data_IF_522310976082
#
_entry.id   IF_522310976082
#
_cell.length_a   1.000
_cell.length_b   1.000
_cell.length_c   1.000
_cell.angle_alpha   90.00
_cell.angle_beta   90.00
_cell.angle_gamma   90.00
#
_symmetry.space_group_name_H-M   'P 1'
#
loop_
_entity.id
_entity.type
_entity.pdbx_description
1 polymer ?
#
# COMPACT_ATOMS: atom_id res chain seq x y z
N UNK A 1 34.46 -11.84 -25.64
CA UNK A 1 32.80 -12.57 -25.97
C UNK A 1 32.79 -13.24 -24.47
N UNK A 2 32.03 -12.58 -23.63
CA UNK A 2 30.88 -13.33 -22.63
C UNK A 2 29.72 -13.22 -22.39
N UNK A 3 28.85 -14.46 -23.08
CA UNK A 3 27.37 -14.96 -23.22
C UNK A 3 26.99 -14.72 -22.03
N UNK A 4 26.24 -13.88 -21.05
CA UNK A 4 25.48 -13.26 -20.36
C UNK A 4 24.32 -14.10 -20.84
N UNK A 5 24.46 -15.22 -19.54
CA UNK A 5 22.87 -16.06 -19.20
C UNK A 5 21.69 -15.61 -18.54
N UNK A 6 20.66 -14.83 -19.26
CA UNK A 6 19.99 -14.51 -19.02
C UNK A 6 18.94 -16.02 -18.22
N UNK A 7 18.72 -15.64 -16.87
CA UNK A 7 17.81 -16.42 -15.97
C UNK A 7 16.63 -16.52 -16.70
N UNK A 8 15.70 -17.27 -17.47
CA UNK A 8 14.27 -16.81 -17.76
C UNK A 8 13.46 -17.28 -16.17
N UNK A 9 13.90 -17.57 -15.26
CA UNK A 9 13.20 -18.27 -13.89
C UNK A 9 12.31 -17.10 -13.55
N UNK A 10 13.05 -15.11 -14.04
CA UNK A 10 12.23 -14.09 -13.39
C UNK A 10 11.25 -13.68 -14.08
N UNK A 11 11.19 -14.21 -15.31
CA UNK A 11 10.07 -13.55 -16.03
C UNK A 11 8.62 -13.98 -15.85
N UNK A 12 8.68 -15.66 -16.01
CA UNK A 12 7.83 -16.12 -15.37
C UNK A 12 7.16 -15.80 -13.89
N UNK A 13 7.63 -15.15 -13.13
CA UNK A 13 7.33 -14.58 -12.07
C UNK A 13 6.41 -13.37 -11.80
N UNK A 14 7.60 -12.77 -12.72
CA UNK A 14 6.83 -10.89 -12.89
C UNK A 14 5.10 -11.69 -14.09
N UNK A 15 5.18 -11.69 -14.74
CA UNK A 15 3.89 -12.67 -15.05
C UNK A 15 2.76 -13.18 -14.42
N UNK A 16 2.84 -13.82 -13.45
CA UNK A 16 2.61 -14.39 -12.59
C UNK A 16 2.11 -13.31 -11.35
N UNK A 17 2.30 -12.24 -11.20
CA UNK A 17 2.17 -10.66 -10.57
C UNK A 17 0.55 -9.97 -10.96
N UNK A 18 0.63 -10.31 -12.23
CA UNK A 18 -0.84 -9.41 -12.77
C UNK A 18 -2.15 -10.74 -12.19
N UNK A 19 -2.08 -11.56 -12.12
CA UNK A 19 -3.06 -12.51 -11.98
C UNK A 19 -3.47 -12.52 -10.67
N UNK A 20 -2.67 -11.79 -9.75
CA UNK A 20 -3.00 -11.88 -8.34
C UNK A 20 -3.73 -10.51 -7.90
N UNK A 21 -3.81 -9.33 -9.42
CA UNK A 21 -4.66 -8.71 -9.23
C UNK A 21 -6.37 -8.83 -8.90
N UNK A 22 -6.78 -9.90 -8.09
CA UNK A 22 -8.07 -9.64 -7.03
C UNK A 22 -8.14 -8.41 -7.06
N UNK A 23 -9.26 -7.83 -6.76
CA UNK A 23 -9.37 -6.13 -7.06
C UNK A 23 -10.01 -6.08 -5.45
N UNK A 24 -9.31 -4.85 -4.83
CA UNK A 24 -10.40 -3.73 -3.94
C UNK A 24 -11.28 -3.15 -4.54
N UNK A 25 -12.10 -3.67 -4.08
CA UNK A 25 -13.06 -3.33 -4.12
C UNK A 25 -13.75 -1.71 -4.77
N UNK A 26 -13.42 -1.12 -4.31
CA UNK A 26 -13.57 0.49 -4.20
C UNK A 26 -12.62 1.07 -4.58
N UNK A 27 -11.15 0.79 -5.02
CA UNK A 27 -9.87 1.71 -5.02
C UNK A 27 -9.35 0.82 -6.08
N UNK A 28 -8.11 1.63 -6.91
CA UNK A 28 -7.40 1.16 -7.73
C UNK A 28 -5.91 1.63 -7.38
N UNK A 29 -5.01 1.01 -7.87
CA UNK A 29 -3.58 0.86 -7.83
C UNK A 29 -2.94 2.18 -8.22
N UNK A 30 -2.01 3.13 -7.42
CA UNK A 30 -1.52 4.37 -8.07
C UNK A 30 -0.10 3.90 -8.82
N UNK A 31 -0.20 4.16 -9.79
CA UNK A 31 1.07 3.18 -10.76
C UNK A 31 1.57 4.07 -11.24
N UNK A 32 1.04 5.49 -11.44
CA UNK A 32 2.34 6.70 -12.20
C UNK A 32 2.94 7.49 -11.20
N UNK A 33 4.61 7.29 -11.98
CA UNK A 33 5.34 8.15 -11.08
C UNK A 33 4.83 9.64 -11.26
N UNK A 34 4.40 10.32 -12.08
CA UNK A 34 3.66 11.71 -12.05
C UNK A 34 2.93 11.80 -10.61
N UNK A 35 1.77 10.73 -10.71
CA UNK A 35 1.30 10.74 -9.41
C UNK A 35 1.50 10.38 -8.11
N UNK A 36 2.52 9.53 -8.11
CA UNK A 36 3.66 9.51 -6.65
C UNK A 36 4.24 10.89 -6.37
N UNK A 37 4.89 11.72 -7.21
CA UNK A 37 5.15 12.58 -7.33
C UNK A 37 4.20 14.03 -6.73
N UNK A 38 3.42 14.09 -7.42
CA UNK A 38 2.26 14.88 -7.04
C UNK A 38 1.72 14.58 -5.60
N UNK A 39 1.48 13.51 -4.86
CA UNK A 39 1.48 12.93 -3.38
C UNK A 39 2.32 13.15 -2.81
N UNK A 40 3.60 13.04 -2.68
CA UNK A 40 5.19 13.76 -2.27
C UNK A 40 5.16 15.22 -1.65
N UNK A 41 4.71 16.17 -2.76
CA UNK A 41 4.68 17.32 -3.14
C UNK A 41 3.49 18.01 -2.14
N UNK A 42 2.49 17.38 -2.34
CA UNK A 42 1.25 18.05 -1.81
C UNK A 42 0.61 17.38 -1.17
N UNK A 43 0.81 15.88 -1.08
CA UNK A 43 -0.01 15.53 0.34
C UNK A 43 0.24 15.75 1.67
N UNK A 44 -0.69 15.43 2.82
CA UNK A 44 -0.13 15.27 4.26
C UNK A 44 0.70 14.00 4.43
N UNK A 45 1.37 14.40 5.42
CA UNK A 45 2.01 12.56 5.39
C UNK A 45 2.50 11.97 6.85
N UNK A 46 1.97 11.65 7.55
CA UNK A 46 2.39 10.96 9.29
C UNK A 46 3.14 9.73 9.15
N UNK A 47 3.99 9.28 10.28
CA UNK A 47 5.01 8.18 10.10
C UNK A 47 4.60 8.03 11.45
N UNK A 48 4.99 6.48 11.45
CA UNK A 48 5.22 5.74 12.54
C UNK A 48 6.69 4.94 12.51
N UNK A 49 6.74 3.49 13.53
CA UNK A 49 7.53 2.77 13.50
C UNK A 49 7.63 2.08 12.06
N UNK A 50 6.91 1.55 11.43
CA UNK A 50 6.72 0.73 10.32
C UNK A 50 6.34 1.65 9.42
N UNK A 51 5.76 2.76 8.91
CA UNK A 51 5.23 2.77 8.05
C UNK A 51 4.99 4.58 7.87
N UNK A 52 5.03 5.03 6.77
CA UNK A 52 4.56 6.47 6.16
C UNK A 52 3.88 6.15 5.30
N UNK A 53 2.55 7.19 5.69
CA UNK A 53 1.35 6.95 4.77
C UNK A 53 1.34 9.23 4.27
N UNK A 54 1.56 8.98 3.33
CA UNK A 54 0.88 10.17 2.33
C UNK A 54 -0.61 10.03 2.03
N UNK A 55 -0.75 11.36 2.32
CA UNK A 55 -3.01 11.18 1.64
C UNK A 55 -2.81 12.42 0.86
N UNK A 56 -3.32 12.45 -0.24
CA UNK A 56 -3.88 13.74 -1.29
C UNK A 56 -5.61 13.40 -1.34
N UNK A 57 -6.30 14.20 -1.46
CA UNK A 57 -7.50 14.34 -2.09
C UNK A 57 -6.79 14.53 -3.81
N UNK A 58 -7.86 13.54 -4.61
CA UNK A 58 -7.90 13.26 -5.93
C UNK A 58 -8.64 13.71 -6.34
N UNK A 59 -10.22 14.15 -5.86
CA UNK A 59 -11.29 14.66 -6.32
C UNK A 59 -12.25 13.74 -7.11
N UNK A 60 -12.04 12.63 -7.17
CA UNK A 60 -12.59 11.41 -7.23
C UNK A 60 -13.61 10.81 -6.33
N UNK A 61 -14.29 9.78 -6.88
CA UNK A 61 -15.08 9.09 -6.22
C UNK A 61 -14.50 7.13 -5.56
N UNK A 62 -13.08 7.34 -6.06
CA UNK A 62 -12.29 6.24 -6.17
C UNK A 62 -10.72 6.50 -5.33
N UNK A 63 -10.89 5.35 -4.39
CA UNK A 63 -9.42 5.97 -3.62
C UNK A 63 -8.18 5.01 -4.33
N UNK A 64 -7.01 5.69 -4.49
CA UNK A 64 -5.66 5.43 -5.38
C UNK A 64 -4.75 4.89 -4.56
N UNK A 65 -4.71 3.58 -4.41
CA UNK A 65 -2.97 2.77 -3.41
C UNK A 65 -2.14 2.56 -4.02
N UNK A 66 -1.13 3.58 -3.82
CA UNK A 66 0.16 3.12 -4.35
C UNK A 66 1.07 2.74 -2.83
N UNK A 67 2.38 2.06 -2.95
CA UNK A 67 2.93 0.78 -2.07
C UNK A 67 4.49 1.53 -2.78
N UNK A 68 5.17 1.88 -1.59
CA UNK A 68 6.27 2.04 -2.05
C UNK A 68 7.56 1.38 -0.69
N UNK A 69 8.93 0.57 -1.26
CA UNK A 69 9.61 -0.45 -0.54
C UNK A 69 10.87 -0.24 -1.26
N UNK A 70 11.61 0.64 -0.27
CA UNK A 70 12.76 0.88 -0.59
C UNK A 70 13.72 -0.32 -0.74
N UNK A 71 14.80 -0.31 -1.53
CA UNK A 71 15.40 -1.50 -1.53
C UNK A 71 16.37 -2.03 -0.69
N UNK A 72 16.88 -1.11 0.01
CA UNK A 72 16.94 -1.10 1.54
C UNK A 72 16.14 -2.02 2.65
N UNK A 73 15.13 -2.25 2.59
CA UNK A 73 14.24 -2.98 3.27
C UNK A 73 14.71 -4.61 3.76
N UNK A 74 15.10 -4.80 1.74
CA UNK A 74 15.42 -6.22 1.72
C UNK A 74 15.44 -6.97 0.60
N UNK A 75 15.92 -7.68 0.05
CA UNK A 75 15.71 -8.64 -1.09
C UNK A 75 13.99 -8.66 -1.27
N UNK A 76 13.59 -8.99 -2.88
CA UNK A 76 12.53 -9.44 -3.56
C UNK A 76 11.31 -10.41 -2.70
N UNK A 77 11.36 -11.56 -2.02
CA UNK A 77 10.59 -12.06 -1.58
C UNK A 77 10.75 -10.90 -0.36
N UNK A 78 11.23 -10.33 0.94
CA UNK A 78 10.81 -9.48 1.69
C UNK A 78 9.89 -8.36 1.43
N UNK A 79 10.46 -7.74 0.68
CA UNK A 79 9.88 -6.52 -0.12
C UNK A 79 8.10 -7.10 -0.53
N UNK A 80 8.06 -7.76 -1.68
CA UNK A 80 6.77 -8.46 -2.07
C UNK A 80 5.76 -8.99 -1.07
N UNK A 81 6.80 -9.44 0.42
CA UNK A 81 5.70 -10.25 1.49
C UNK A 81 5.27 -8.92 1.81
N UNK A 82 6.19 -7.59 2.47
CA UNK A 82 5.78 -6.64 2.64
C UNK A 82 4.65 -5.75 2.04
N UNK A 83 4.48 -5.80 0.88
CA UNK A 83 3.53 -5.22 -0.18
C UNK A 83 2.48 -6.35 0.05
N UNK A 84 2.48 -7.42 -0.16
CA UNK A 84 1.09 -7.73 -0.03
C UNK A 84 0.32 -8.16 1.03
N UNK A 85 1.22 -7.94 2.60
CA UNK A 85 0.69 -7.22 4.06
C UNK A 85 -0.19 -6.04 3.69
N UNK A 86 0.75 -5.11 3.41
CA UNK A 86 0.11 -3.68 3.37
C UNK A 86 -1.33 -3.53 2.39
N UNK A 87 -0.71 -4.36 1.25
CA UNK A 87 -2.41 -4.25 0.41
C UNK A 87 -3.38 -5.14 0.83
N UNK A 88 -3.15 -6.43 1.99
CA UNK A 88 -4.44 -7.07 2.64
C UNK A 88 -4.86 -6.07 3.63
N UNK A 89 -4.00 -5.61 4.55
CA UNK A 89 -4.36 -4.67 5.61
C UNK A 89 -5.18 -3.50 5.11
N UNK A 90 -4.98 -2.58 4.10
CA UNK A 90 -5.73 -1.87 3.26
C UNK A 90 -7.15 -2.69 2.58
N UNK A 91 -7.22 -3.70 1.98
CA UNK A 91 -7.75 -4.27 1.54
C UNK A 91 -9.17 -4.59 2.47
N UNK A 92 -8.65 -5.54 3.76
CA UNK A 92 -9.64 -5.94 4.42
C UNK A 92 -10.39 -4.68 5.04
N UNK A 93 -10.07 -3.36 5.05
CA UNK A 93 -10.25 -2.09 5.66
C UNK A 93 -10.48 -1.18 4.80
N UNK A 94 -10.73 -1.48 3.27
CA UNK A 94 -11.43 -0.74 2.32
C UNK A 94 -12.46 0.22 2.93
N UNK A 95 -13.88 -0.53 3.02
CA UNK A 95 -14.67 0.35 3.41
C UNK A 95 -14.96 1.16 4.26
N UNK A 96 -14.16 1.15 5.44
CA UNK A 96 -14.06 2.47 6.73
C UNK A 96 -13.09 3.50 6.10
N UNK A 97 -12.40 3.71 4.88
CA UNK A 97 -11.39 4.85 4.18
C UNK A 97 -12.47 5.62 4.14
N UNK A 98 -12.45 6.96 3.88
CA UNK A 98 -13.39 7.96 3.18
C UNK A 98 -12.81 7.55 1.43
N UNK A 99 -13.31 7.79 0.41
CA UNK A 99 -13.74 8.12 -1.01
C UNK A 99 -12.71 8.98 -1.31
N UNK A 100 -11.89 8.95 -2.94
CA UNK A 100 -11.27 10.25 -3.48
C UNK A 100 -9.73 10.60 -2.80
N UNK A 101 -9.47 9.60 -2.35
CA UNK A 101 -7.80 9.43 -1.86
C UNK A 101 -7.13 9.07 -2.40
N UNK A 102 -5.85 9.48 -2.85
CA UNK A 102 -4.29 9.09 -3.28
C UNK A 102 -3.99 8.82 -2.03
N UNK A 103 -3.75 7.56 -1.62
CA UNK A 103 -3.16 6.87 -0.63
C UNK A 103 -1.96 6.67 -1.07
N UNK A 104 -0.12 7.26 -0.46
CA UNK A 104 0.94 6.21 -0.81
C UNK A 104 1.25 5.39 0.78
N UNK A 105 1.60 4.57 0.37
CA UNK A 105 1.93 3.53 1.88
C UNK A 105 3.59 3.33 1.48
N UNK A 106 4.62 3.77 2.49
CA UNK A 106 6.32 3.79 2.56
C UNK A 106 6.46 3.04 3.29
N UNK A 107 6.86 1.69 3.53
CA UNK A 107 7.54 0.64 4.03
C UNK A 107 8.95 1.16 4.52
N UNK A 108 8.77 1.55 6.34
CA UNK A 108 10.25 1.64 6.66
C UNK A 108 11.16 0.32 6.41
N UNK A 109 12.21 0.84 7.20
CA UNK A 109 13.40 -0.13 7.26
C UNK A 109 13.11 -1.66 8.38
N UNK A 110 12.23 -0.53 9.21
CA UNK A 110 11.81 -1.49 10.89
C UNK A 110 10.59 -1.93 10.54
N UNK A 111 9.83 -1.63 9.33
CA UNK A 111 8.95 -3.09 8.97
C UNK A 111 9.34 -4.63 8.51
N UNK A 112 10.57 -4.42 8.54
CA UNK A 112 11.42 -5.97 7.73
C UNK A 112 10.73 -6.55 9.05
N UNK A 113 10.02 -7.88 8.36
CA UNK A 113 9.84 -9.49 9.38
C UNK A 113 8.33 -8.62 10.44
N UNK A 114 8.18 -7.77 10.08
CA UNK A 114 6.37 -7.47 10.85
C UNK A 114 5.28 -8.43 10.20
N UNK A 115 4.39 -8.86 11.50
CA UNK A 115 3.43 -9.60 11.04
C UNK A 115 2.21 -9.13 10.26
N UNK A 116 1.33 -9.87 9.87
CA UNK A 116 0.28 -8.66 9.53
C UNK A 116 -0.55 -8.17 10.54
N UNK A 117 -1.32 -8.06 11.44
CA UNK A 117 -1.69 -7.58 12.56
C UNK A 117 -0.75 -6.34 13.22
N UNK A 118 0.40 -5.77 12.89
CA UNK A 118 1.38 -4.79 13.26
C UNK A 118 1.19 -4.33 12.03
N UNK A 119 1.17 -4.74 10.81
CA UNK A 119 0.79 -4.12 9.66
C UNK A 119 -0.49 -3.07 9.06
N UNK A 120 -1.45 -4.31 9.68
CA UNK A 120 -2.95 -3.67 9.86
C UNK A 120 -3.01 -2.46 10.93
N UNK A 121 -2.29 -2.98 12.38
CA UNK A 121 -2.14 -1.47 13.36
C UNK A 121 -1.51 -0.34 12.83
N UNK A 122 -0.46 -0.58 12.04
CA UNK A 122 -0.02 0.80 12.18
C UNK A 122 -0.50 1.48 11.02
N UNK A 123 -1.14 0.61 9.74
CA UNK A 123 -1.98 1.64 8.78
C UNK A 123 -3.05 2.18 9.38
N UNK A 124 -4.05 1.47 10.26
CA UNK A 124 -4.62 2.03 11.22
C UNK A 124 -4.64 3.45 11.99
N UNK A 125 -3.79 3.18 12.68
CA UNK A 125 -2.98 4.03 13.78
C UNK A 125 -2.65 5.43 12.67
N UNK A 126 -1.87 5.49 11.47
CA UNK A 126 -1.94 5.98 10.63
C UNK A 126 -3.36 7.27 10.05
N UNK A 127 -4.22 6.00 9.06
CA UNK A 127 -5.41 6.45 9.11
C UNK A 127 -6.24 7.69 9.61
N UNK A 128 -6.11 7.33 11.43
CA UNK A 128 -6.93 8.01 12.37
C UNK A 128 -5.92 9.52 12.53
N UNK A 129 -4.81 8.99 12.07
CA UNK A 129 -4.22 10.68 12.12
C UNK A 129 -4.50 11.31 11.18
N UNK A 130 -4.76 10.93 10.13
CA UNK A 130 -5.23 11.79 9.03
C UNK A 130 -6.66 11.71 8.82
N UNK A 131 -7.66 11.44 9.89
CA UNK A 131 -8.80 11.41 9.76
C UNK A 131 -9.65 11.21 9.11
N UNK A 132 -8.68 10.19 8.41
CA UNK A 132 -9.33 9.30 6.67
C UNK A 132 -10.32 8.16 7.08
N UNK A 133 -10.36 7.82 8.59
CA UNK A 133 -11.40 6.64 8.48
C UNK A 133 -13.00 7.44 8.79
N UNK A 134 -13.69 6.27 8.22
CA UNK A 134 -15.54 6.37 8.95
C UNK A 134 -15.20 5.91 10.06
N UNK A 135 -16.12 6.45 10.93
CA UNK A 135 -16.57 6.20 12.20
C UNK A 135 -17.72 4.95 12.16
N UNK A 136 -17.16 3.49 12.95
CA UNK A 136 -18.04 2.26 11.91
C UNK A 136 -19.24 3.04 13.52
N UNK A 137 -20.45 2.81 12.07
CA UNK A 137 -22.00 3.03 13.14
C UNK A 137 -21.53 1.94 13.23
N UNK A 138 -21.67 0.93 14.53
CA UNK A 138 -22.40 -0.65 14.41
C UNK A 138 -23.74 -0.53 14.52
N UNK A 139 -24.26 -1.22 13.40
CA UNK A 139 -25.82 -1.69 13.34
C UNK A 139 -25.69 -2.85 14.22
N UNK A 140 -26.30 -2.71 15.34
CA UNK A 140 -26.54 -3.91 16.46
C UNK A 140 -27.60 -4.77 15.81
N UNK A 141 -27.14 -5.69 14.41
CA UNK A 141 -28.51 -6.60 13.79
C UNK A 141 -29.41 -7.26 15.93
N UNK A 142 -30.38 -6.71 15.72
CA UNK A 142 -31.61 -7.45 16.23
C UNK A 142 -32.27 -8.14 16.19
#
# INVERSE_FOLDING_TARGET
MKKSRKDNRCLAYIEKTAFWEKNMKFSESLKKNSDFQKVYKRGKSYANRYLVLYVLKNGTECNRLGISISKKVGNSIVRHRLKRLIKEAYRLQEDIFYSGLDIVVIARMSAKGISYTETESALLHLGNLHSILKSIKKEEDD
#
